data_IF_481661977401
#
_entry.id   IF_481661977401
#
_cell.length_a   1.000
_cell.length_b   1.000
_cell.length_c   1.000
_cell.angle_alpha   90.00
_cell.angle_beta   90.00
_cell.angle_gamma   90.00
#
_symmetry.space_group_name_H-M   'P 1'
#
loop_
_entity.id
_entity.type
_entity.pdbx_description
1 polymer ?
#
# COMPACT_ATOMS: atom_id res chain seq x y z
N UNK A 1 -19.63 -8.12 -5.66
CA UNK A 1 -18.83 -8.64 -5.07
C UNK A 1 -18.14 -9.46 -5.88
N UNK A 2 -16.09 -9.00 -6.35
CA UNK A 2 -15.46 -9.64 -7.20
C UNK A 2 -15.61 -11.10 -6.30
N UNK A 3 -15.67 -12.29 -7.62
CA UNK A 3 -15.34 -13.39 -6.93
C UNK A 3 -13.77 -14.37 -7.81
N UNK A 4 -12.87 -14.64 -7.16
CA UNK A 4 -11.73 -15.18 -8.18
C UNK A 4 -12.38 -16.58 -8.76
N UNK A 5 -12.31 -16.62 -10.57
CA UNK A 5 -12.69 -17.37 -11.20
C UNK A 5 -11.62 -18.56 -11.54
N UNK A 6 -10.69 -18.24 -11.42
CA UNK A 6 -9.68 -19.79 -11.73
C UNK A 6 -8.97 -20.14 -10.51
N UNK A 7 -8.04 -21.61 -10.98
CA UNK A 7 -7.50 -21.32 -9.70
C UNK A 7 -6.13 -21.01 -9.21
N UNK A 8 -5.45 -20.43 -9.80
CA UNK A 8 -4.69 -19.26 -9.47
C UNK A 8 -5.00 -18.16 -9.26
N UNK A 9 -6.00 -17.52 -9.48
CA UNK A 9 -6.46 -16.35 -8.62
C UNK A 9 -6.94 -16.69 -7.21
N UNK A 10 -7.29 -17.84 -7.10
CA UNK A 10 -8.22 -18.42 -5.43
C UNK A 10 -6.47 -18.72 -5.00
N UNK A 11 -5.56 -19.17 -5.19
CA UNK A 11 -4.64 -19.56 -4.42
C UNK A 11 -3.40 -18.33 -4.59
N UNK A 12 -3.55 -17.36 -5.14
CA UNK A 12 -2.91 -16.20 -4.86
C UNK A 12 -4.19 -15.05 -3.46
N UNK A 13 -5.58 -15.13 -3.49
CA UNK A 13 -5.96 -14.84 -2.52
C UNK A 13 -5.84 -15.60 -1.00
N UNK A 14 -5.46 -16.92 -1.86
CA UNK A 14 -5.26 -17.85 -0.17
C UNK A 14 -4.06 -17.52 0.68
N UNK A 15 -2.96 -17.64 -0.50
CA UNK A 15 -1.79 -17.34 -0.08
C UNK A 15 -1.58 -16.08 0.85
N UNK A 16 -1.30 -14.79 0.57
CA UNK A 16 -1.65 -13.97 0.99
C UNK A 16 -2.61 -13.54 1.81
N UNK A 17 -4.20 -14.05 2.10
CA UNK A 17 -4.65 -13.96 3.30
C UNK A 17 -4.03 -14.93 4.51
N UNK A 18 -3.58 -16.03 4.07
CA UNK A 18 -3.33 -16.63 5.15
C UNK A 18 -1.82 -15.94 5.39
N UNK A 19 -1.14 -15.74 4.90
CA UNK A 19 0.33 -14.67 5.14
C UNK A 19 -0.63 -13.79 6.09
N UNK A 20 -1.53 -12.95 5.89
CA UNK A 20 -1.48 -11.54 6.53
C UNK A 20 -2.00 -12.55 7.99
N UNK A 21 -3.47 -13.32 8.09
CA UNK A 21 -3.38 -13.46 9.26
C UNK A 21 -2.81 -14.40 10.38
N UNK A 22 -1.66 -14.97 9.59
CA UNK A 22 -0.53 -15.79 10.47
C UNK A 22 0.36 -14.07 11.33
N UNK A 23 0.56 -13.32 10.25
CA UNK A 23 1.35 -12.03 10.32
C UNK A 23 0.61 -10.88 11.57
N UNK A 24 -0.45 -10.85 11.44
CA UNK A 24 -1.24 -10.17 12.30
C UNK A 24 -1.38 -10.59 13.51
N UNK A 25 -1.74 -12.25 13.81
CA UNK A 25 -1.91 -12.46 15.41
C UNK A 25 -0.82 -12.88 15.68
N UNK A 26 0.45 -12.85 15.41
CA UNK A 26 2.21 -12.65 15.84
C UNK A 26 2.07 -11.19 15.84
N UNK A 27 1.64 -9.84 14.99
CA UNK A 27 1.94 -8.97 15.24
C UNK A 27 0.96 -8.36 17.05
N UNK A 28 -0.82 -8.77 16.51
CA UNK A 28 -1.37 -8.66 17.75
C UNK A 28 -0.52 -9.16 19.12
N UNK A 29 -0.38 -10.11 19.06
CA UNK A 29 0.45 -11.15 20.63
C UNK A 29 1.96 -10.23 20.87
N UNK A 30 2.58 -9.73 20.28
CA UNK A 30 3.61 -8.43 20.53
C UNK A 30 3.35 -7.39 20.95
N UNK A 31 2.09 -7.02 20.47
CA UNK A 31 1.80 -5.89 21.26
C UNK A 31 1.07 -5.95 21.87
N UNK A 32 0.23 -6.61 22.72
CA UNK A 32 -0.03 -7.02 23.51
C UNK A 32 0.89 -7.76 24.62
N UNK A 33 1.54 -8.52 24.26
CA UNK A 33 2.38 -8.37 25.35
C UNK A 33 3.05 -7.57 26.36
N UNK A 34 3.73 -6.66 25.18
CA UNK A 34 4.36 -5.05 25.34
C UNK A 34 3.56 -4.58 26.08
N UNK A 35 2.14 -4.24 25.56
CA UNK A 35 1.87 -3.11 26.59
C UNK A 35 1.76 -3.95 27.81
N UNK A 36 1.43 -5.08 28.04
CA UNK A 36 0.85 -5.30 29.15
C UNK A 36 1.79 -5.49 30.77
N UNK A 37 3.31 -5.14 29.78
CA UNK A 37 4.58 -5.10 30.53
C UNK A 37 5.27 -3.83 30.53
N UNK A 38 4.31 -2.88 30.28
CA UNK A 38 5.09 -1.44 30.35
C UNK A 38 4.78 -0.92 31.58
N UNK A 39 5.48 -0.32 32.40
CA UNK A 39 5.20 0.87 34.00
C UNK A 39 4.55 1.81 33.34
N UNK A 40 4.02 2.71 34.57
CA UNK A 40 3.63 4.23 34.27
C UNK A 40 4.77 5.19 33.94
N UNK A 41 6.37 4.44 34.17
CA UNK A 41 7.52 5.48 33.66
C UNK A 41 7.52 5.45 31.98
N UNK A 42 6.82 4.36 31.39
CA UNK A 42 7.04 4.81 30.41
C UNK A 42 6.19 5.97 29.66
N UNK A 43 5.66 6.70 30.34
CA UNK A 43 4.46 7.61 29.70
C UNK A 43 6.10 8.81 28.94
N UNK A 44 6.61 8.78 29.91
CA UNK A 44 7.57 9.89 29.71
C UNK A 44 8.98 9.04 28.43
N UNK A 45 8.63 8.82 28.22
CA UNK A 45 10.07 7.85 27.24
C UNK A 45 9.07 7.80 25.68
N UNK A 46 9.58 8.57 24.80
CA UNK A 46 9.51 8.50 23.75
C UNK A 46 9.75 7.02 22.75
N UNK A 47 10.62 5.93 23.01
CA UNK A 47 10.17 4.95 22.93
C UNK A 47 9.43 4.01 23.03
N UNK A 48 8.81 4.29 24.04
CA UNK A 48 7.32 3.68 24.52
C UNK A 48 6.77 3.57 23.59
N UNK A 49 6.07 5.01 22.99
CA UNK A 49 4.80 5.26 21.65
C UNK A 49 5.97 5.23 20.21
N UNK A 50 6.95 4.33 20.28
CA UNK A 50 7.53 3.97 19.02
C UNK A 50 7.65 2.79 18.57
N UNK A 51 7.10 1.85 19.04
CA UNK A 51 7.26 -0.12 19.30
C UNK A 51 5.31 -0.45 18.68
N UNK A 52 4.66 0.27 19.54
CA UNK A 52 3.18 0.17 18.65
C UNK A 52 3.12 1.14 17.09
N UNK A 53 3.66 1.85 16.82
CA UNK A 53 3.73 2.77 16.15
C UNK A 53 4.30 1.74 14.72
N UNK A 54 5.56 1.20 14.92
CA UNK A 54 5.91 0.22 13.76
C UNK A 54 5.09 -0.70 14.04
N UNK A 55 4.70 -1.53 14.96
CA UNK A 55 3.84 -2.58 15.00
C UNK A 55 2.76 -2.61 14.10
N UNK A 56 2.27 -0.80 14.37
CA UNK A 56 0.49 -0.75 13.44
C UNK A 56 0.77 -0.70 11.93
N UNK A 57 1.82 0.25 11.84
CA UNK A 57 2.27 0.00 10.18
C UNK A 57 2.47 -1.01 9.54
N UNK A 58 3.50 -2.02 10.25
CA UNK A 58 3.16 -3.51 9.52
C UNK A 58 2.18 -4.17 9.05
N UNK A 59 1.25 -4.15 10.29
CA UNK A 59 -0.27 -4.77 10.30
C UNK A 59 -0.93 -3.86 8.98
N UNK A 60 -0.83 -2.33 9.00
CA UNK A 60 -1.73 -2.15 8.45
C UNK A 60 -0.92 -1.80 6.83
N UNK A 61 0.10 -2.71 6.50
CA UNK A 61 0.97 -2.76 5.47
C UNK A 61 0.32 -4.21 4.52
N UNK A 62 0.28 -5.28 6.01
CA UNK A 62 -0.76 -6.16 5.35
C UNK A 62 -2.35 -6.60 5.01
N UNK A 63 -2.77 -5.54 5.70
CA UNK A 63 -4.30 -4.99 5.47
C UNK A 63 -4.49 -4.22 4.01
N UNK A 64 -3.37 -3.68 3.72
CA UNK A 64 -3.44 -2.69 2.73
C UNK A 64 -2.98 -3.47 1.12
N UNK A 65 -2.30 -4.40 1.55
CA UNK A 65 -2.06 -5.51 0.15
C UNK A 65 -2.75 -6.58 -0.01
N UNK A 66 -3.91 -7.07 1.22
CA UNK A 66 -5.01 -7.66 0.98
C UNK A 66 -6.18 -6.40 0.46
N UNK A 67 -6.23 -5.34 0.36
CA UNK A 67 -7.38 -4.95 -0.70
C UNK A 67 -6.76 -4.57 -2.15
N UNK A 68 -5.11 -4.31 -2.36
CA UNK A 68 -4.70 -4.27 -3.60
C UNK A 68 -4.61 -5.16 -4.59
N UNK A 69 -4.28 -7.14 -3.65
CA UNK A 69 -4.62 -8.30 -4.18
C UNK A 69 -6.35 -8.27 -4.35
N UNK A 70 -7.47 -8.06 -3.94
CA UNK A 70 -8.48 -8.24 -4.82
C UNK A 70 -9.23 -7.14 -6.24
N UNK A 71 -8.33 -5.57 -5.77
CA UNK A 71 -8.08 -4.74 -6.47
C UNK A 71 -7.46 -5.28 -7.77
N UNK A 72 -5.96 -5.74 -7.44
CA UNK A 72 -5.18 -6.58 -8.46
C UNK A 72 -6.18 -7.20 -9.52
N UNK A 73 -6.74 -8.33 -8.74
CA UNK A 73 -7.11 -9.54 -9.55
C UNK A 73 -9.39 -8.76 -10.08
N UNK A 74 -9.51 -7.85 -9.25
CA UNK A 74 -11.00 -8.16 -9.80
C UNK A 74 -10.91 -6.98 -11.47
N UNK A 75 -9.90 -6.15 -11.48
CA UNK A 75 -9.19 -5.38 -12.63
C UNK A 75 -8.19 -6.40 -13.64
N UNK A 76 -8.08 -7.76 -13.46
CA UNK A 76 -7.36 -8.36 -14.04
C UNK A 76 -6.16 -7.71 -14.55
N UNK A 77 -4.92 -6.69 -13.65
CA UNK A 77 -4.05 -5.61 -13.90
C UNK A 77 -2.62 -7.00 -13.51
N UNK A 78 -2.09 -7.33 -14.30
CA UNK A 78 -1.09 -7.79 -14.24
C UNK A 78 0.38 -7.02 -13.52
N UNK A 79 0.30 -5.87 -14.13
CA UNK A 79 1.56 -5.03 -13.28
C UNK A 79 1.10 -4.84 -11.70
N UNK A 80 -0.29 -4.87 -11.78
CA UNK A 80 -0.17 -4.50 -9.98
C UNK A 80 -0.18 -6.08 -8.85
N UNK A 81 -0.08 -7.29 -9.94
CA UNK A 81 0.30 -8.48 -9.35
C UNK A 81 1.51 -8.23 -9.01
N UNK A 82 2.56 -7.83 -9.88
CA UNK A 82 3.85 -7.62 -10.14
C UNK A 82 4.27 -6.76 -9.13
N UNK A 83 3.83 -5.67 -8.56
CA UNK A 83 3.81 -4.69 -8.17
C UNK A 83 3.57 -4.97 -6.36
N UNK A 84 2.59 -5.90 -6.48
CA UNK A 84 2.45 -6.40 -4.85
C UNK A 84 3.45 -7.75 -4.62
N UNK A 85 3.86 -8.46 -5.50
CA UNK A 85 5.02 -9.11 -5.41
C UNK A 85 6.32 -8.73 -4.43
N UNK A 86 6.43 -7.14 -5.57
CA UNK A 86 7.77 -6.56 -5.20
C UNK A 86 7.50 -5.69 -3.30
N UNK A 87 6.32 -5.60 -3.56
CA UNK A 87 5.87 -4.56 -2.02
C UNK A 87 5.77 -6.05 -1.19
N UNK A 88 5.49 -7.04 -1.05
CA UNK A 88 5.94 -8.10 0.02
C UNK A 88 6.95 -8.50 0.51
N UNK A 89 7.85 -8.50 -1.09
CA UNK A 89 9.56 -8.05 -0.40
C UNK A 89 9.80 -7.14 0.05
N UNK A 90 9.17 -6.03 0.17
CA UNK A 90 9.51 -5.34 0.71
C UNK A 90 8.89 -4.95 2.30
N UNK A 91 7.94 -5.55 2.98
CA UNK A 91 7.24 -5.79 4.10
C UNK A 91 8.06 -7.08 4.46
N UNK A 92 8.79 -8.14 3.82
CA UNK A 92 9.92 -8.76 4.57
C UNK A 92 11.07 -8.08 4.46
N UNK A 93 11.72 -7.37 4.05
CA UNK A 93 12.64 -6.23 4.28
C UNK A 93 12.35 -5.51 5.74
N UNK A 94 11.14 -5.27 5.75
CA UNK A 94 10.59 -4.27 6.69
C UNK A 94 10.57 -5.18 8.17
N UNK A 95 10.25 -6.16 8.10
CA UNK A 95 10.33 -7.27 8.97
C UNK A 95 11.78 -7.40 9.93
N UNK A 96 12.25 -7.80 9.10
CA UNK A 96 14.01 -8.10 9.59
C UNK A 96 14.49 -6.95 9.73
N UNK A 97 14.05 -5.39 9.47
CA UNK A 97 14.35 -4.34 10.22
C UNK A 97 13.84 -4.36 11.61
N UNK A 98 12.60 -4.71 11.61
CA UNK A 98 11.62 -4.68 12.75
C UNK A 98 12.61 -5.17 14.04
N UNK A 99 12.78 -6.35 13.75
CA UNK A 99 13.31 -6.76 14.95
C UNK A 99 14.53 -5.86 15.27
N UNK A 100 15.26 -5.40 14.95
CA UNK A 100 16.53 -4.58 15.18
C UNK A 100 15.84 -3.75 16.07
N UNK A 101 15.05 -2.78 15.55
CA UNK A 101 14.40 -1.58 15.92
C UNK A 101 13.56 -2.09 17.37
N UNK A 102 12.85 -2.87 17.24
CA UNK A 102 12.21 -3.42 18.72
C UNK A 102 13.46 -3.58 19.70
N UNK A 103 14.54 -4.56 19.21
CA UNK A 103 15.39 -4.52 20.46
C UNK A 103 15.80 -3.66 20.78
N UNK A 104 16.36 -2.23 20.01
CA UNK A 104 17.38 -0.96 20.42
C UNK A 104 15.58 -0.08 21.55
N UNK A 105 14.55 -0.15 21.34
CA UNK A 105 13.32 0.34 21.12
C UNK A 105 13.43 -0.38 23.11
N UNK A 106 13.18 -1.48 23.57
CA UNK A 106 13.36 -2.33 24.42
C UNK A 106 14.10 -1.96 25.20
N UNK A 107 15.44 -2.00 24.83
CA UNK A 107 16.98 -2.04 25.64
C UNK A 107 16.88 -0.53 26.16
N UNK A 108 16.15 0.52 25.32
CA UNK A 108 16.31 1.77 25.81
C UNK A 108 14.95 1.86 27.46
N UNK A 109 14.40 1.20 26.97
CA UNK A 109 12.94 1.10 28.54
C UNK A 109 13.44 0.20 29.27
N UNK A 110 13.89 -0.60 29.38
CA UNK A 110 15.01 -1.24 30.02
C UNK A 110 15.84 -0.53 30.86
N UNK A 111 16.68 0.42 30.31
CA UNK A 111 17.69 1.45 30.80
C UNK A 111 17.05 2.51 31.53
N UNK A 112 16.04 2.39 31.67
CA UNK A 112 14.87 3.47 32.08
C UNK A 112 13.92 2.91 33.14
N UNK A 113 14.20 2.02 33.10
CA UNK A 113 13.28 1.35 34.41
C UNK A 113 11.49 1.14 34.17
N UNK A 114 11.60 1.65 32.86
CA UNK A 114 10.15 1.53 32.01
C UNK A 114 9.14 0.33 31.61
N UNK A 115 10.20 -0.88 31.65
CA UNK A 115 9.38 -2.38 30.86
C UNK A 115 10.08 -3.17 31.89
N UNK A 116 9.63 -4.18 31.98
CA UNK A 116 10.33 -5.58 32.54
C UNK A 116 11.37 -6.35 31.71
N UNK A 117 12.30 -6.65 32.52
CA UNK A 117 13.58 -6.98 31.92
C UNK A 117 13.25 -8.47 30.87
N UNK A 118 12.49 -8.96 30.93
CA UNK A 118 12.23 -10.51 30.61
C UNK A 118 11.50 -10.37 29.20
N UNK A 119 10.78 -9.10 28.65
CA UNK A 119 10.39 -8.79 27.91
C UNK A 119 10.36 -9.20 26.65
N UNK A 120 12.18 -8.92 26.34
CA UNK A 120 12.86 -8.78 24.89
C UNK A 120 12.57 -10.49 24.76
N UNK A 121 13.20 -11.10 25.90
CA UNK A 121 13.29 -12.76 25.86
C UNK A 121 11.76 -13.74 25.17
N UNK A 122 10.38 -12.89 25.43
CA UNK A 122 9.07 -13.43 25.44
C UNK A 122 9.27 -12.87 23.81
N UNK A 123 9.43 -12.19 23.43
CA UNK A 123 8.82 -11.35 22.21
C UNK A 123 9.91 -11.72 21.02
N UNK A 124 10.85 -11.86 21.20
CA UNK A 124 12.00 -12.46 20.33
C UNK A 124 11.57 -13.46 19.57
N UNK A 125 11.58 -14.46 19.86
CA UNK A 125 11.09 -15.60 18.94
C UNK A 125 9.81 -15.14 18.04
N UNK A 126 8.77 -14.74 18.45
CA UNK A 126 7.91 -14.16 17.48
C UNK A 126 8.39 -12.91 16.07
N UNK A 127 9.03 -12.22 17.00
CA UNK A 127 9.44 -11.22 15.92
C UNK A 127 10.19 -11.59 14.64
N UNK A 128 10.87 -13.08 14.99
CA UNK A 128 12.01 -13.69 14.20
C UNK A 128 10.68 -14.57 13.10
N UNK A 129 9.93 -15.45 13.69
CA UNK A 129 9.31 -15.86 12.76
C UNK A 129 8.59 -15.33 12.09
N UNK A 130 8.04 -13.81 12.03
CA UNK A 130 7.07 -12.97 10.85
C UNK A 130 7.96 -13.10 9.99
N UNK A 131 8.90 -12.85 9.87
CA UNK A 131 10.01 -12.61 8.31
C UNK A 131 9.95 -13.88 7.90
N UNK A 132 10.03 -15.25 8.72
CA UNK A 132 10.28 -16.25 7.80
C UNK A 132 8.79 -16.57 7.00
N UNK A 133 7.64 -16.33 7.56
CA UNK A 133 6.81 -16.31 7.11
C UNK A 133 5.85 -15.98 5.88
N UNK A 134 6.52 -14.23 6.40
CA UNK A 134 6.72 -13.50 5.11
C UNK A 134 7.61 -13.73 4.01
N UNK A 135 8.60 -14.46 4.06
CA UNK A 135 9.47 -14.80 2.98
C UNK A 135 9.03 -16.21 2.65
N UNK A 136 8.54 -17.44 3.21
CA UNK A 136 7.52 -18.40 3.11
C UNK A 136 6.56 -17.72 2.03
N UNK A 137 5.43 -17.09 2.20
CA UNK A 137 5.00 -16.76 1.52
C UNK A 137 5.18 -15.43 0.02
N UNK A 138 6.20 -15.02 0.25
CA UNK A 138 6.33 -14.22 -1.06
C UNK A 138 7.09 -15.42 -1.95
N UNK A 139 7.56 -16.16 -2.02
CA UNK A 139 7.95 -17.27 -2.69
C UNK A 139 6.87 -17.80 -3.12
N UNK A 140 5.81 -18.45 -2.72
CA UNK A 140 4.67 -18.44 -3.17
C UNK A 140 4.06 -17.45 -4.06
N UNK A 141 3.32 -16.69 -3.47
CA UNK A 141 3.02 -15.39 -3.86
C UNK A 141 3.81 -14.98 -5.70
N UNK A 142 5.17 -15.24 -5.24
CA UNK A 142 6.10 -15.35 -7.19
C UNK A 142 5.44 -16.26 -7.65
N UNK A 143 5.97 -17.39 -7.19
CA UNK A 143 5.31 -18.61 -7.84
C UNK A 143 3.85 -18.86 -8.80
N UNK A 144 2.88 -18.09 -7.83
CA UNK A 144 1.78 -18.01 -8.62
C UNK A 144 1.38 -16.85 -9.31
N UNK A 145 2.24 -15.65 -8.74
CA UNK A 145 2.17 -14.52 -9.95
C UNK A 145 3.02 -14.66 -11.10
N UNK A 146 3.64 -16.05 -11.29
CA UNK A 146 4.19 -16.11 -12.80
C UNK A 146 2.92 -16.62 -13.67
N UNK A 147 2.29 -17.75 -13.37
CA UNK A 147 1.15 -18.27 -13.75
C UNK A 147 0.09 -17.33 -13.93
N UNK A 148 -0.28 -16.40 -13.23
CA UNK A 148 -1.27 -15.44 -13.36
C UNK A 148 -0.79 -14.61 -14.39
N UNK A 149 0.50 -13.99 -14.71
CA UNK A 149 1.34 -13.42 -15.87
C UNK A 149 0.33 -13.84 -17.03
N UNK A 150 0.51 -15.48 -17.03
CA UNK A 150 0.65 -16.16 -18.41
C UNK A 150 -1.23 -16.10 -18.92
N UNK A 151 -2.13 -16.22 -17.36
CA UNK A 151 -3.37 -16.50 -17.38
C UNK A 151 -3.82 -14.73 -18.26
N UNK A 152 -3.38 -13.99 -17.29
CA UNK A 152 -3.71 -12.60 -17.46
C UNK A 152 -3.29 -11.87 -18.92
N UNK A 153 -2.18 -12.22 -19.59
CA UNK A 153 -1.56 -11.92 -21.08
C UNK A 153 -2.30 -12.71 -21.86
N UNK A 154 -3.10 -14.14 -21.66
CA UNK A 154 -4.21 -14.41 -22.74
C UNK A 154 -5.60 -13.89 -22.76
N UNK A 155 -5.59 -13.42 -21.65
CA UNK A 155 -6.96 -12.88 -21.20
C UNK A 155 -7.53 -11.65 -22.20
N UNK A 156 -6.10 -10.53 -21.91
CA UNK A 156 -5.92 -9.35 -22.64
C UNK A 156 -5.45 -9.41 -24.09
N UNK A 157 -4.93 -10.42 -24.42
CA UNK A 157 -4.84 -10.79 -26.14
C UNK A 157 -6.00 -11.25 -26.61
N UNK A 158 -7.30 -12.52 -26.04
CA UNK A 158 -8.23 -12.39 -26.67
C UNK A 158 -9.47 -11.19 -26.61
N UNK A 159 -9.26 -10.51 -25.87
CA UNK A 159 -10.67 -9.47 -25.64
C UNK A 159 -9.61 -8.17 -26.75
N UNK A 160 -8.93 -7.84 -26.79
CA UNK A 160 -7.82 -6.37 -27.08
C UNK A 160 -7.06 -6.80 -28.57
N UNK A 161 -7.53 -7.29 -29.30
CA UNK A 161 -6.93 -8.10 -30.92
C UNK A 161 -6.71 -7.28 -32.13
N UNK A 162 -6.95 -5.90 -31.69
CA UNK A 162 -7.33 -5.28 -33.07
C UNK A 162 -6.94 -3.94 -33.02
N UNK A 163 -5.99 -3.76 -32.16
CA UNK A 163 -5.58 -2.24 -32.00
C UNK A 163 -4.35 -2.43 -31.01
N UNK A 164 -3.14 -2.20 -30.93
CA UNK A 164 -2.22 -2.72 -30.63
C UNK A 164 -1.75 -1.34 -30.16
N UNK A 165 -2.07 0.02 -30.24
CA UNK A 165 -1.58 1.42 -30.01
C UNK A 165 -2.66 1.50 -29.01
N UNK A 166 -3.81 1.38 -29.04
CA UNK A 166 -5.03 0.97 -28.31
C UNK A 166 -4.54 0.43 -26.67
N UNK A 167 -3.99 -0.62 -26.92
CA UNK A 167 -3.73 -1.63 -25.74
C UNK A 167 -2.32 -1.27 -24.85
N UNK A 168 -1.09 -0.16 -25.71
CA UNK A 168 -0.31 0.14 -25.26
C UNK A 168 -0.89 1.28 -23.87
N UNK A 169 -1.68 2.37 -24.64
CA UNK A 169 -1.82 3.54 -23.84
C UNK A 169 -2.99 2.91 -22.90
N UNK A 170 -4.02 1.61 -23.08
CA UNK A 170 -4.08 1.36 -21.87
C UNK A 170 -3.64 0.86 -20.47
N UNK A 171 -2.18 0.14 -20.74
CA UNK A 171 -1.46 -0.13 -19.92
C UNK A 171 -0.94 0.56 -19.79
N UNK A 172 -0.18 2.08 -20.08
CA UNK A 172 0.43 3.10 -19.31
C UNK A 172 -0.34 3.85 -18.42
N UNK A 173 -1.82 3.71 -18.93
CA UNK A 173 -2.78 4.01 -17.81
C UNK A 173 -2.63 2.91 -16.57
N UNK A 174 -2.88 2.14 -16.28
CA UNK A 174 -2.78 0.86 -15.66
C UNK A 174 -1.24 1.33 -14.48
N UNK A 175 -0.24 1.05 -15.19
CA UNK A 175 0.70 1.29 -14.49
C UNK A 175 0.39 2.71 -13.84
N UNK A 176 0.46 3.67 -14.53
CA UNK A 176 0.49 4.74 -13.32
C UNK A 176 -0.83 4.94 -12.55
N UNK A 177 -2.07 4.41 -12.28
CA UNK A 177 -2.84 4.18 -11.25
C UNK A 177 -2.55 2.87 -10.39
N UNK A 178 -1.61 2.06 -10.80
CA UNK A 178 -0.92 0.65 -9.63
C UNK A 178 0.01 1.65 -9.42
N UNK A 179 0.75 2.83 -10.00
CA UNK A 179 2.06 3.50 -9.28
C UNK A 179 1.48 4.36 -8.18
N UNK A 180 0.15 5.05 -8.16
CA UNK A 180 -0.42 5.66 -7.16
C UNK A 180 -0.94 4.99 -6.05
N UNK A 181 -1.23 3.91 -6.37
CA UNK A 181 -1.63 3.28 -5.10
C UNK A 181 -0.67 2.67 -4.05
N UNK A 182 0.56 2.70 -4.73
CA UNK A 182 1.52 2.07 -3.72
C UNK A 182 2.89 3.12 -3.61
N UNK A 183 2.32 4.83 -4.03
CA UNK A 183 2.34 5.87 -3.80
C UNK A 183 2.20 5.93 -2.20
N UNK A 184 0.56 5.69 -2.30
CA UNK A 184 0.07 6.05 -1.13
C UNK A 184 0.25 5.36 0.21
N UNK A 185 0.68 3.95 0.02
CA UNK A 185 0.81 3.18 1.07
C UNK A 185 2.50 3.82 1.94
N UNK A 186 3.57 3.89 0.15
CA UNK A 186 4.95 4.37 1.00
C UNK A 186 4.93 5.91 1.33
N UNK A 187 3.79 6.59 1.40
CA UNK A 187 4.12 7.94 1.44
C UNK A 187 3.40 7.72 3.10
N UNK A 188 2.48 7.69 3.02
CA UNK A 188 1.76 7.30 4.38
C UNK A 188 2.41 6.83 5.79
N UNK A 189 3.28 5.78 5.10
CA UNK A 189 4.07 5.11 5.84
C UNK A 189 5.53 5.01 6.49
N UNK A 190 5.61 6.44 5.69
CA UNK A 190 7.22 7.55 5.70
C UNK A 190 6.52 8.80 6.99
N UNK A 191 5.14 9.02 6.65
CA UNK A 191 4.31 10.30 7.12
C UNK A 191 4.16 9.96 8.80
N UNK A 192 3.74 8.74 8.57
CA UNK A 192 3.12 8.37 9.85
C UNK A 192 4.25 7.97 11.16
N UNK A 193 5.53 6.86 10.45
CA UNK A 193 6.64 6.74 11.54
C UNK A 193 7.34 8.52 11.29
N UNK A 194 6.97 9.60 10.66
CA UNK A 194 8.22 10.69 11.04
C UNK A 194 7.19 11.01 11.84
N UNK A 195 5.68 11.47 11.91
CA UNK A 195 4.93 12.27 13.04
C UNK A 195 5.32 11.78 14.73
N UNK A 196 5.99 10.73 14.56
CA UNK A 196 5.93 9.95 16.02
C UNK A 196 7.32 10.53 15.90
N UNK A 197 8.42 10.64 15.32
CA UNK A 197 9.62 11.54 16.06
C UNK A 197 9.77 12.78 16.19
N UNK A 198 8.69 13.72 15.64
CA UNK A 198 8.44 14.93 15.89
C UNK A 198 7.64 15.43 16.84
N UNK A 199 6.39 14.42 17.81
CA UNK A 199 5.95 15.00 18.23
C UNK A 199 6.05 15.46 19.68
N UNK A 200 7.52 14.91 19.96
CA UNK A 200 7.90 15.71 21.42
C UNK A 200 8.32 17.29 20.87
N UNK A 201 8.56 17.48 19.55
CA UNK A 201 8.64 19.13 19.30
C UNK A 201 7.74 20.13 19.39
N UNK A 202 7.61 21.16 20.19
CA UNK A 202 6.73 21.73 20.21
C UNK A 202 6.88 23.10 18.82
N UNK A 203 6.70 22.14 17.69
CA UNK A 203 7.39 22.90 16.43
C UNK A 203 6.23 23.38 15.41
N UNK A 204 6.30 24.04 14.82
CA UNK A 204 6.17 24.32 13.18
C UNK A 204 5.66 22.85 12.81
N UNK A 205 6.95 22.36 12.79
CA UNK A 205 7.38 21.35 12.06
C UNK A 205 6.16 20.07 12.52
N UNK A 206 5.91 19.78 13.52
CA UNK A 206 4.80 19.02 13.50
C UNK A 206 3.31 19.03 12.98
N UNK A 207 3.40 19.92 13.18
CA UNK A 207 1.51 21.03 12.19
C UNK A 207 1.69 20.55 11.07
N UNK A 208 2.78 20.83 10.30
CA UNK A 208 3.07 20.63 8.94
C UNK A 208 2.98 19.68 8.25
N UNK A 209 3.69 18.33 9.16
CA UNK A 209 4.03 17.22 9.22
C UNK A 209 2.69 16.35 8.91
N UNK A 210 1.61 16.71 9.81
CA UNK A 210 0.57 16.27 10.32
C UNK A 210 -0.38 16.60 9.18
N UNK A 211 -0.40 17.80 8.78
CA UNK A 211 -1.16 18.27 7.68
C UNK A 211 -0.55 17.82 6.77
N UNK A 212 0.28 17.20 6.06
CA UNK A 212 0.83 16.28 5.26
C UNK A 212 0.23 15.20 4.77
N UNK A 213 -0.21 14.32 5.69
CA UNK A 213 -1.11 13.36 5.11
C UNK A 213 -2.33 13.49 4.63
N UNK A 214 -3.73 14.49 4.78
CA UNK A 214 -4.91 14.71 3.90
C UNK A 214 -4.27 15.19 2.55
N UNK A 215 -3.40 16.19 2.43
CA UNK A 215 -2.63 17.29 1.49
C UNK A 215 -2.28 15.84 0.42
N UNK A 216 -1.37 15.12 0.67
CA UNK A 216 -0.97 13.90 0.02
C UNK A 216 -2.20 13.24 -1.10
N UNK A 217 -2.89 12.89 -0.17
CA UNK A 217 -4.24 11.89 -0.26
C UNK A 217 -5.11 12.89 -1.38
N UNK A 218 -5.30 13.85 -1.06
CA UNK A 218 -5.98 14.89 -1.98
C UNK A 218 -5.68 14.55 -3.25
N UNK A 219 -3.84 15.18 -3.56
CA UNK A 219 -3.05 15.41 -4.56
C UNK A 219 -3.12 13.64 -4.93
N UNK A 220 -3.14 12.96 -4.79
CA UNK A 220 -2.99 11.24 -5.45
C UNK A 220 -4.60 11.15 -5.75
N UNK A 221 -5.77 11.41 -4.87
CA UNK A 221 -6.85 11.77 -5.47
C UNK A 221 -7.54 12.30 -6.77
N UNK A 222 -6.99 13.65 -6.96
CA UNK A 222 -6.72 14.65 -7.54
C UNK A 222 -6.09 14.31 -9.13
N UNK A 223 -5.13 13.44 -8.88
CA UNK A 223 -4.25 12.79 -9.89
C UNK A 223 -4.79 12.11 -11.00
N UNK A 224 -5.81 10.98 -9.75
CA UNK A 224 -6.53 9.95 -10.46
C UNK A 224 -7.92 10.47 -11.19
N UNK A 225 -8.34 11.84 -10.85
CA UNK A 225 -9.27 12.20 -11.58
C UNK A 225 -9.02 12.94 -12.51
N UNK A 226 -7.83 13.66 -12.82
CA UNK A 226 -6.98 14.45 -14.01
C UNK A 226 -6.72 13.52 -14.98
N UNK A 227 -5.91 12.07 -14.39
CA UNK A 227 -5.82 11.10 -15.51
C UNK A 227 -6.65 10.47 -16.32
N UNK A 228 -7.94 10.34 -15.27
CA UNK A 228 -9.10 9.92 -16.30
C UNK A 228 -9.90 10.88 -17.11
N UNK A 229 -9.75 12.34 -16.86
CA UNK A 229 -10.81 13.43 -17.52
C UNK A 229 -9.80 13.98 -18.41
N UNK A 230 -8.51 13.42 -18.67
CA UNK A 230 -7.35 13.58 -19.53
C UNK A 230 -7.21 15.14 -19.48
N UNK A 231 -7.27 15.78 -18.41
CA UNK A 231 -7.02 17.16 -18.11
C UNK A 231 -5.69 17.43 -18.47
N UNK A 232 -4.87 18.40 -19.59
CA UNK A 232 -3.42 18.42 -19.03
C UNK A 232 -3.52 19.37 -18.57
N UNK A 233 -3.45 20.71 -18.42
CA UNK A 233 -3.51 21.53 -17.16
C UNK A 233 -3.37 20.78 -15.79
N UNK A 234 -4.27 20.02 -15.44
CA UNK A 234 -4.29 19.23 -13.81
C UNK A 234 -3.40 18.44 -13.86
N UNK A 235 -2.97 17.56 -14.79
CA UNK A 235 -1.61 16.34 -15.20
C UNK A 235 -0.18 17.77 -15.03
N UNK A 236 0.10 18.61 -15.31
CA UNK A 236 1.06 19.72 -15.33
C UNK A 236 0.83 20.04 -13.92
N UNK A 237 -0.13 20.44 -13.15
CA UNK A 237 -0.13 20.95 -11.86
C UNK A 237 0.42 19.37 -11.12
N UNK A 238 0.34 18.45 -11.29
CA UNK A 238 0.12 17.16 -10.36
C UNK A 238 1.70 16.70 -10.51
N UNK A 239 1.96 16.96 -11.80
CA UNK A 239 3.52 16.61 -12.10
C UNK A 239 4.93 17.73 -11.39
N UNK A 240 4.21 18.66 -11.27
CA UNK A 240 5.10 19.89 -10.53
C UNK A 240 4.96 19.61 -9.14
N UNK A 241 3.91 18.89 -8.36
CA UNK A 241 3.53 18.73 -7.26
C UNK A 241 4.51 17.55 -6.63
N UNK A 242 4.89 16.23 -7.56
CA UNK A 242 5.33 15.25 -7.38
C UNK A 242 6.77 15.78 -7.65
N UNK A 243 7.73 17.06 -8.24
CA UNK A 243 8.82 17.00 -7.88
C UNK A 243 8.81 17.83 -7.15
N UNK A 244 7.88 18.35 -6.30
CA UNK A 244 7.74 19.11 -5.16
C UNK A 244 8.25 18.04 -3.80
N UNK A 245 7.06 17.06 -4.20
CA UNK A 245 7.31 15.96 -3.25
C UNK A 245 8.55 15.19 -3.08
N UNK A 246 9.27 15.27 -4.06
CA UNK A 246 10.39 13.98 -4.16
C UNK A 246 11.83 15.31 -3.62
N UNK A 247 11.56 16.05 -4.12
CA UNK A 247 12.42 17.66 -3.21
C UNK A 247 12.48 17.83 -1.49
N UNK A 248 11.13 17.43 -1.32
CA UNK A 248 10.75 17.07 -0.05
C UNK A 248 11.09 15.87 0.50
N UNK A 249 11.29 14.25 -0.03
CA UNK A 249 11.65 13.46 0.46
C UNK A 249 13.16 13.38 0.25
N UNK A 250 13.53 14.05 -0.20
CA UNK A 250 15.27 14.24 -0.67
C UNK A 250 15.72 15.32 0.45
N UNK A 251 14.95 16.38 0.96
CA UNK A 251 15.62 17.24 1.96
C UNK A 251 15.44 16.47 3.35
N UNK A 252 14.71 15.62 3.63
CA UNK A 252 14.17 14.69 4.73
C UNK A 252 15.00 13.70 5.03
N UNK A 253 15.12 13.11 3.80
CA UNK A 253 16.40 11.74 4.18
C UNK A 253 17.87 12.41 4.04
N UNK A 254 18.15 13.47 3.61
CA UNK A 254 19.59 14.39 4.35
C UNK A 254 19.20 14.64 5.52
N UNK A 255 18.60 15.49 5.79
CA UNK A 255 17.92 15.71 7.23
C UNK A 255 18.32 14.49 8.53
N UNK A 256 17.81 13.55 7.64
CA UNK A 256 18.36 11.99 9.09
C UNK A 256 19.50 12.22 9.38
N UNK A 257 20.76 12.52 8.18
CA UNK A 257 21.81 11.76 8.41
C UNK A 257 22.71 13.35 8.73
N UNK A 258 22.28 14.59 9.05
CA UNK A 258 22.77 15.84 8.91
C UNK A 258 22.68 15.25 11.01
N UNK A 259 24.19 16.06 11.42
CA UNK A 259 24.37 15.69 12.61
C UNK A 259 23.98 16.13 13.90
N UNK A 260 23.50 17.56 13.40
CA UNK A 260 22.69 18.03 14.48
C UNK A 260 21.66 17.29 15.28
N UNK A 261 20.69 17.07 14.22
CA UNK A 261 19.13 15.80 14.18
C UNK A 261 19.80 14.65 14.29
N UNK A 262 20.92 14.08 13.96
CA UNK A 262 21.24 12.62 14.19
C UNK A 262 20.77 11.81 15.02
N UNK A 263 20.57 12.54 16.37
CA UNK A 263 20.21 11.54 17.57
C UNK A 263 18.64 11.56 17.36
N UNK A 264 17.86 12.29 17.07
CA UNK A 264 16.46 12.11 17.42
C UNK A 264 15.54 11.28 16.44
N UNK A 265 16.57 10.95 15.34
CA UNK A 265 15.76 9.91 13.93
C UNK A 265 16.38 8.53 14.59
N UNK A 266 17.50 8.06 15.28
CA UNK A 266 18.28 7.36 15.34
C UNK A 266 17.18 5.62 15.63
N UNK A 267 16.00 5.97 16.56
CA UNK A 267 15.27 4.81 16.34
C UNK A 267 14.50 4.45 15.94
N UNK A 268 14.55 5.28 14.44
CA UNK A 268 13.47 5.21 13.18
C UNK A 268 14.27 5.14 12.44
N UNK A 269 15.57 5.62 12.39
CA UNK A 269 16.38 5.51 10.91
C UNK A 269 16.17 4.68 10.17
N UNK A 270 16.10 3.60 10.55
CA UNK A 270 16.49 2.42 9.08
C UNK A 270 15.02 2.22 8.72
N UNK A 271 14.22 2.27 9.07
CA UNK A 271 12.74 1.95 8.45
C UNK A 271 12.63 3.09 7.86
N UNK A 272 12.56 4.27 8.02
CA UNK A 272 12.63 5.73 7.93
C UNK A 272 13.62 6.42 6.33
N UNK A 273 14.47 5.48 6.59
CA UNK A 273 15.18 5.71 4.94
C UNK A 273 14.83 4.88 4.14
N UNK A 274 14.47 3.23 4.61
CA UNK A 274 14.02 2.59 3.75
C UNK A 274 12.86 3.12 2.69
N UNK A 275 11.81 3.85 3.74
CA UNK A 275 10.41 3.72 2.62
C UNK A 275 10.78 5.58 2.36
N UNK A 276 12.01 6.21 2.67
CA UNK A 276 12.23 7.06 1.58
C UNK A 276 12.86 6.93 0.53
N UNK A 277 13.75 5.85 0.23
CA UNK A 277 14.25 5.47 -0.81
C UNK A 277 13.55 5.10 -1.61
N UNK A 278 12.56 3.91 -1.50
CA UNK A 278 11.57 3.46 -2.32
C UNK A 278 10.79 4.47 -2.46
N UNK A 279 10.05 5.54 -1.50
CA UNK A 279 8.86 6.69 -2.08
C UNK A 279 10.00 7.44 -3.09
N UNK A 280 10.92 7.75 -2.68
CA UNK A 280 11.48 8.22 -4.60
C UNK A 280 11.66 7.72 -5.52
N UNK A 281 12.38 6.38 -5.65
CA UNK A 281 11.75 5.46 -6.86
C UNK A 281 10.92 5.51 -7.29
N UNK A 282 9.84 5.41 -6.53
CA UNK A 282 7.87 5.47 -6.82
C UNK A 282 7.70 6.44 -7.91
N UNK A 283 8.18 7.80 -7.05
CA UNK A 283 7.79 9.27 -7.64
C UNK A 283 8.44 9.11 -9.03
N UNK A 284 9.72 9.09 -8.63
CA UNK A 284 10.31 8.95 -10.12
C UNK A 284 9.49 8.62 -11.04
N UNK A 285 9.36 6.89 -10.96
CA UNK A 285 8.84 6.26 -11.49
C UNK A 285 6.75 6.42 -11.88
N UNK A 286 6.27 7.95 -11.52
CA UNK A 286 5.45 8.02 -11.62
C UNK A 286 5.37 9.35 -12.27
N UNK A 287 6.30 10.11 -12.29
CA UNK A 287 6.73 11.25 -13.33
C UNK A 287 6.71 10.66 -14.63
N UNK A 288 7.29 9.88 -15.04
CA UNK A 288 7.95 9.38 -15.98
C UNK A 288 6.36 9.04 -16.68
N UNK A 289 5.23 8.08 -15.91
CA UNK A 289 4.54 7.62 -16.25
C UNK A 289 3.07 9.00 -16.33
N UNK A 290 3.29 9.78 -15.54
CA UNK A 290 2.73 10.67 -15.94
C UNK A 290 2.98 11.24 -16.92
N UNK A 291 4.09 11.77 -17.60
CA UNK A 291 4.10 12.08 -19.07
C UNK A 291 3.80 11.55 -19.87
N UNK A 292 4.07 10.08 -19.96
CA UNK A 292 3.46 8.96 -20.66
C UNK A 292 2.37 9.21 -20.77
N UNK A 293 1.47 9.22 -19.86
CA UNK A 293 -0.11 9.09 -20.07
C UNK A 293 -0.03 10.59 -20.63
N UNK A 294 0.33 12.21 -20.08
CA UNK A 294 -0.52 13.20 -21.03
C UNK A 294 0.00 12.97 -22.20
N UNK A 295 1.31 12.41 -23.30
CA UNK A 295 1.53 12.34 -24.06
C UNK A 295 0.28 11.60 -25.11
N UNK A 296 -0.19 10.60 -24.59
CA UNK A 296 -1.49 10.21 -24.82
C UNK A 296 -2.90 10.04 -25.29
N UNK A 297 -3.18 11.20 -23.96
CA UNK A 297 -4.48 12.40 -24.28
C UNK A 297 -4.68 12.65 -25.81
N UNK A 298 -5.97 12.76 -25.23
CA UNK A 298 -6.99 13.04 -26.84
C UNK A 298 -6.83 11.51 -27.87
N UNK A 299 -6.51 10.93 -27.86
CA UNK A 299 -6.00 9.68 -28.49
C UNK A 299 -7.83 8.82 -28.58
N UNK A 300 -7.93 9.00 -27.95
CA UNK A 300 -9.26 7.84 -27.96
C UNK A 300 -9.33 6.74 -26.45
N UNK A 301 -8.61 7.14 -25.48
CA UNK A 301 -8.40 6.52 -24.23
C UNK A 301 -9.62 6.48 -23.82
N UNK A 302 -10.46 8.25 -23.37
CA UNK A 302 -11.77 8.65 -22.47
C UNK A 302 -12.39 6.68 -22.29
N UNK A 303 -13.35 7.08 -23.84
CA UNK A 303 -14.26 6.09 -23.70
C UNK A 303 -14.03 4.70 -23.34
N UNK A 304 -12.81 4.35 -23.53
CA UNK A 304 -12.23 2.72 -23.20
C UNK A 304 -12.47 2.38 -21.51
N UNK A 305 -11.93 3.72 -20.84
CA UNK A 305 -11.63 3.74 -18.90
C UNK A 305 -12.97 3.85 -18.95
N UNK A 306 -14.21 4.94 -19.49
CA UNK A 306 -15.37 5.69 -18.69
C UNK A 306 -16.24 4.57 -19.09
N UNK A 307 -16.53 3.40 -20.05
CA UNK A 307 -17.76 2.48 -20.68
C UNK A 307 -17.68 1.48 -19.78
N UNK A 308 -16.18 1.05 -19.23
CA UNK A 308 -16.17 -0.01 -18.21
C UNK A 308 -17.42 0.25 -16.73
N UNK A 309 -17.52 1.70 -16.64
CA UNK A 309 -18.95 1.83 -15.25
C UNK A 309 -19.88 1.67 -16.13
N UNK A 310 -20.09 2.18 -17.67
CA UNK A 310 -21.58 1.87 -17.78
C UNK A 310 -21.79 0.44 -18.03
N UNK A 311 -21.12 -0.31 -18.33
CA UNK A 311 -21.18 -1.80 -18.56
C UNK A 311 -21.43 -2.15 -17.23
N UNK A 312 -21.15 -1.81 -15.87
CA UNK A 312 -21.31 -2.25 -15.10
C UNK A 312 -22.54 -1.44 -14.64
N UNK A 313 -23.47 -0.61 -14.97
CA UNK A 313 -24.34 0.20 -14.80
C UNK A 313 -25.67 -0.36 -15.46
N UNK A 314 -25.18 -0.84 -16.66
CA UNK A 314 -26.39 -1.81 -17.31
C UNK A 314 -26.19 -2.89 -17.19
N UNK A 315 -25.08 -3.71 -16.47
CA UNK A 315 -25.79 -5.00 -15.71
C UNK A 315 -26.20 -5.21 -14.27
N UNK A 316 -25.96 -3.60 -13.24
CA UNK A 316 -26.89 -3.83 -12.13
C UNK A 316 -28.06 -3.87 -12.76
N UNK A 317 -28.43 -2.67 -13.71
CA UNK A 317 -30.03 -1.96 -14.38
C UNK A 317 -30.83 -3.37 -14.79
N UNK A 318 -30.01 -4.66 -15.27
CA UNK A 318 -30.38 -5.80 -15.84
C UNK A 318 -31.00 -6.81 -15.10
N UNK A 319 -29.97 -6.99 -13.83
CA UNK A 319 -29.89 -7.80 -12.58
C UNK A 319 -31.06 -6.95 -11.61
N UNK A 320 -31.48 -5.73 -11.43
CA UNK A 320 -32.43 -5.18 -10.91
C UNK A 320 -33.84 -5.24 -11.52
N UNK A 321 -34.12 -5.18 -12.77
CA UNK A 321 -35.46 -5.53 -13.54
C UNK A 321 -35.94 -6.91 -14.19
N UNK A 322 -34.61 -8.41 -14.04
CA UNK A 322 -34.85 -9.15 -13.50
C UNK A 322 -35.53 -9.96 -12.00
N UNK A 323 -34.66 -8.59 -11.45
CA UNK A 323 -35.49 -9.45 -9.98
C UNK A 323 -37.23 -8.80 -9.75
N UNK A 324 -37.25 -8.12 -10.64
CA UNK A 324 -38.69 -7.37 -10.09
C UNK A 324 -39.75 -8.19 -11.03
N UNK A 325 -39.78 -8.58 -12.11
CA UNK A 325 -40.36 -9.10 -12.85
C UNK A 325 -40.40 -10.81 -12.86
N UNK A 326 -39.18 -11.67 -11.70
CA UNK A 326 -39.73 -12.79 -10.94
C UNK A 326 -40.59 -12.58 -9.84
N UNK A 327 -41.99 -11.65 -9.76
CA UNK A 327 -42.32 -11.60 -8.49
C UNK A 327 -43.56 -11.40 -8.99
N UNK A 328 -44.49 -11.64 -10.33
CA UNK A 328 -45.96 -11.76 -11.12
C UNK A 328 -45.94 -13.10 -11.38
N UNK A 329 -47.24 -13.86 -10.14
CA UNK A 329 -47.67 -14.77 -10.65
C UNK A 329 -48.58 -14.76 -11.69
N UNK A 330 -48.38 -15.26 -12.72
CA UNK A 330 -49.06 -15.73 -13.94
C UNK A 330 -50.07 -16.28 -14.07
N UNK A 331 -51.83 -15.71 -13.06
CA UNK A 331 -52.85 -16.47 -13.11
C UNK A 331 -53.33 -17.08 -14.34
N UNK A 332 -52.98 -18.37 -14.53
CA UNK A 332 -53.54 -18.68 -15.75
C UNK A 332 -55.13 -18.95 -15.79
N UNK A 333 -56.01 -18.05 -16.68
CA UNK A 333 -57.12 -18.09 -16.79
C UNK A 333 -57.59 -19.52 -17.79
N UNK A 334 -58.56 -20.47 -17.36
CA UNK A 334 -58.74 -21.31 -18.09
C UNK A 334 -60.78 -21.31 -18.33
N UNK A 335 -60.79 -21.19 -19.94
CA UNK A 335 -61.89 -21.08 -20.20
C UNK A 335 -62.22 -22.41 -20.57
#
# INVERSE_FOLDING_TARGET
MYIPNSMWTWSFVIVTFIQTVITLALECYIFANYQSQLKAKAEVVTASKTIPIFLALYSFGFLYELVLVYDALRMKNTIQVIGLCLCNIGLLIYGAVQVQQVKEAVSILTDNTAINEDVWGETEPFLIIIPCVVAMGTVLMVMVAWKLYDEFAWSIYKHISADLRMKRRYLTYQIYVALLKFDFFFFLGFTVQFVVIVTDKADIEFSLTLAAIPVTILILVCAAIFVRRESSIGMIIIILLYFAAMAYFLFKLVRMYQPETYKDYLPARRSLTFFAVITIALIIMTIINACMCMHNFHKGLKPHINKRRSSKEAEKTTELSSNVAGAIPSRMMID
#
